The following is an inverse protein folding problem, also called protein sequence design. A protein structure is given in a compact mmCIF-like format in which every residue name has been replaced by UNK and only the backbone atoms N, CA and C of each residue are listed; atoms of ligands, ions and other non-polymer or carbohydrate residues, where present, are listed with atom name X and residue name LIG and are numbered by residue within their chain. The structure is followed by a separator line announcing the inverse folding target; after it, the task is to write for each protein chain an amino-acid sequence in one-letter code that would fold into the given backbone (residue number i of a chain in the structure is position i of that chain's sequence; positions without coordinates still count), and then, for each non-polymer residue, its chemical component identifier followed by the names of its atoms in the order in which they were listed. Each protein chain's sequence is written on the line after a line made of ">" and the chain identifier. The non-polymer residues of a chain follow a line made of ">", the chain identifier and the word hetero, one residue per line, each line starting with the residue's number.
data_IF_752315525135
#
_entry.id   IF_752315525135
#
_cell.length_a   1.000
_cell.length_b   1.000
_cell.length_c   1.000
_cell.angle_alpha   90.00
_cell.angle_beta   90.00
_cell.angle_gamma   90.00
#
_symmetry.space_group_name_H-M   'P 1'
#
loop_
_entity.id
_entity.type
_entity.pdbx_description
1 polymer ?
#
# COMPACT_ATOMS: atom_id res chain seq x y z
N UNK A 1 -10.97 -16.12 18.02
CA UNK A 1 -10.98 -15.25 17.27
C UNK A 1 -10.73 -15.23 15.59
N UNK A 2 -11.44 -14.89 14.61
CA UNK A 2 -10.95 -14.60 12.91
C UNK A 2 -9.88 -14.03 12.86
N UNK A 3 -9.07 -15.34 11.90
CA UNK A 3 -7.99 -14.41 11.26
C UNK A 3 -8.02 -13.19 10.63
N UNK A 4 -7.62 -12.18 10.89
CA UNK A 4 -7.43 -10.67 9.73
C UNK A 4 -6.75 -10.62 8.55
N UNK A 5 -8.04 -10.77 7.70
CA UNK A 5 -7.61 -10.88 6.60
C UNK A 5 -7.11 -9.78 5.74
N UNK A 6 -5.55 -9.92 5.31
CA UNK A 6 -4.72 -8.86 4.52
C UNK A 6 -4.55 -8.98 3.10
N UNK A 7 -4.58 -7.68 2.27
CA UNK A 7 -3.80 -8.00 1.09
C UNK A 7 -2.08 -6.80 1.08
N UNK A 8 -1.05 -7.14 1.02
CA UNK A 8 -0.26 -6.17 0.54
C UNK A 8 0.08 -6.16 -1.11
N UNK A 9 -0.39 -4.94 -1.27
CA UNK A 9 -0.26 -3.86 -2.48
C UNK A 9 1.82 -3.23 -2.42
N UNK A 10 2.31 -3.41 -3.56
CA UNK A 10 3.54 -3.69 -3.39
C UNK A 10 4.25 -4.40 -2.39
N UNK A 11 4.35 -5.39 -2.48
CA UNK A 11 4.46 -6.77 -1.07
C UNK A 11 5.88 -6.06 -0.97
N UNK A 12 6.87 -6.22 -1.74
CA UNK A 12 8.17 -6.47 -1.67
C UNK A 12 8.65 -7.98 -0.81
N UNK A 13 9.64 -7.92 0.07
CA UNK A 13 9.66 -9.19 1.03
C UNK A 13 8.07 -9.16 2.34
N UNK A 14 7.25 -8.86 2.29
CA UNK A 14 6.56 -8.83 3.24
C UNK A 14 6.51 -7.95 4.30
N UNK A 15 7.48 -7.47 4.85
CA UNK A 15 7.51 -7.00 5.71
C UNK A 15 6.71 -6.26 6.53
N UNK A 16 5.50 -5.89 6.41
CA UNK A 16 4.17 -6.13 7.31
C UNK A 16 3.04 -7.13 7.45
N UNK A 17 3.68 -7.82 6.64
CA UNK A 17 3.18 -9.34 7.25
C UNK A 17 4.04 -10.08 8.53
N UNK A 18 5.65 -9.81 8.45
CA UNK A 18 6.42 -10.09 9.51
C UNK A 18 6.45 -9.06 10.15
N UNK A 19 5.87 -7.73 10.32
CA UNK A 19 5.28 -7.47 11.23
C UNK A 19 4.21 -7.47 12.11
N UNK A 20 3.44 -8.04 11.70
CA UNK A 20 1.91 -8.66 12.08
C UNK A 20 2.45 -9.78 13.03
N UNK A 21 3.24 -10.51 12.10
CA UNK A 21 3.28 -12.26 12.75
C UNK A 21 3.98 -12.11 14.65
N UNK A 22 5.59 -11.16 14.33
CA UNK A 22 6.12 -10.50 15.44
C UNK A 22 5.61 -9.58 16.51
N UNK A 23 4.38 -9.66 16.17
CA UNK A 23 3.41 -8.57 17.37
C UNK A 23 2.04 -9.56 17.70
N UNK A 24 2.48 -11.07 17.00
CA UNK A 24 1.39 -12.06 17.84
C UNK A 24 0.04 -11.96 17.17
N UNK A 25 -0.18 -11.15 16.19
CA UNK A 25 -1.36 -11.05 15.12
C UNK A 25 -2.04 -11.91 14.73
N UNK A 26 -2.62 -12.40 14.90
CA UNK A 26 -3.95 -13.59 13.80
C UNK A 26 -3.89 -13.51 12.78
N UNK A 27 -3.53 -13.55 11.09
CA UNK A 27 -3.68 -13.17 10.11
C UNK A 27 -3.77 -14.17 9.03
N UNK A 28 -4.13 -13.82 8.10
CA UNK A 28 -3.95 -14.71 7.11
C UNK A 28 -3.65 -13.76 5.28
N UNK A 29 -2.75 -13.60 4.84
CA UNK A 29 -2.54 -12.87 3.78
C UNK A 29 -3.15 -13.51 2.56
N UNK A 30 -4.89 -13.32 1.91
CA UNK A 30 -5.26 -13.81 0.98
C UNK A 30 -4.54 -13.37 -0.50
N UNK A 31 -3.90 -12.25 -0.78
CA UNK A 31 -2.95 -12.13 -1.84
C UNK A 31 -1.94 -10.79 -1.60
N UNK A 32 -1.03 -10.41 -2.96
CA UNK A 32 0.04 -9.62 -2.74
C UNK A 32 -0.45 -9.40 -4.24
N UNK A 33 0.10 -7.63 -4.45
CA UNK A 33 0.30 -7.45 -6.10
C UNK A 33 1.48 -6.97 -5.56
N UNK A 34 2.56 -7.89 -6.92
CA UNK A 34 4.18 -7.88 -6.81
C UNK A 34 4.37 -7.84 -8.27
N UNK A 35 5.43 -7.02 -8.93
CA UNK A 35 5.73 -7.21 -10.24
C UNK A 35 7.30 -8.09 -10.31
N UNK A 36 8.22 -7.57 -8.95
CA UNK A 36 9.62 -7.65 -8.80
C UNK A 36 9.93 -9.52 -8.63
N UNK A 37 10.67 -10.29 -9.50
CA UNK A 37 10.69 -11.62 -9.52
C UNK A 37 11.46 -11.93 -8.19
N UNK A 38 12.40 -11.46 -7.99
CA UNK A 38 13.33 -11.39 -6.78
C UNK A 38 12.40 -11.10 -5.44
N UNK A 39 11.57 -10.31 -5.63
CA UNK A 39 10.98 -9.83 -4.39
C UNK A 39 10.00 -10.70 -3.93
N UNK A 40 9.12 -11.32 -5.02
CA UNK A 40 8.17 -12.26 -5.02
C UNK A 40 8.91 -13.85 -4.71
N UNK A 41 10.10 -14.37 -5.18
CA UNK A 41 10.88 -15.16 -4.59
C UNK A 41 11.02 -15.21 -2.87
N UNK A 42 11.62 -13.92 -2.74
CA UNK A 42 11.89 -13.40 -1.23
C UNK A 42 10.35 -13.67 -0.27
N UNK A 43 9.64 -13.33 -0.93
CA UNK A 43 8.69 -13.41 -0.30
C UNK A 43 7.71 -14.85 -0.34
N UNK A 44 7.84 -15.79 -1.09
CA UNK A 44 7.88 -17.13 -0.75
C UNK A 44 8.51 -17.80 0.12
N UNK A 45 9.77 -17.43 -0.14
CA UNK A 45 10.72 -18.02 0.62
C UNK A 45 10.35 -18.07 2.51
N UNK A 46 10.48 -16.14 2.57
CA UNK A 46 9.65 -16.11 4.26
C UNK A 46 8.12 -16.53 4.73
N UNK A 47 7.16 -16.08 3.85
CA UNK A 47 5.82 -16.57 4.19
C UNK A 47 5.00 -17.47 3.43
N UNK A 48 5.55 -18.71 2.53
CA UNK A 48 5.09 -19.25 1.41
C UNK A 48 4.62 -18.80 0.43
N UNK A 49 3.93 -19.38 -0.22
CA UNK A 49 3.64 -19.08 -1.50
C UNK A 49 1.49 -18.50 -1.07
N UNK A 50 1.49 -16.91 -1.78
CA UNK A 50 0.45 -16.73 -2.13
C UNK A 50 -0.17 -16.45 -3.26
N UNK A 51 -1.29 -15.95 -3.54
CA UNK A 51 -2.02 -15.76 -4.73
C UNK A 51 -1.44 -14.27 -4.87
N UNK A 52 -0.53 -13.97 -6.17
CA UNK A 52 -0.50 -12.46 -6.59
C UNK A 52 -0.92 -12.22 -7.59
N UNK A 53 -1.76 -11.06 -7.58
CA UNK A 53 -2.47 -9.88 -8.27
C UNK A 53 -1.54 -9.84 -9.56
N UNK A 54 -0.72 -9.52 -9.25
CA UNK A 54 0.47 -9.45 -10.13
C UNK A 54 0.87 -7.41 -10.83
N UNK A 55 0.68 -7.18 -11.27
CA UNK A 55 0.70 -5.36 -12.07
C UNK A 55 -0.98 -4.85 -11.17
N UNK A 56 -0.98 -3.91 -10.27
CA UNK A 56 -2.07 -3.56 -9.75
C UNK A 56 -2.19 -2.36 -10.74
N UNK A 57 -2.43 -1.47 -11.93
CA UNK A 57 -2.61 -1.62 -12.99
C UNK A 57 -3.74 -2.14 -14.11
N UNK A 58 -3.35 -3.56 -13.60
CA UNK A 58 -4.23 -4.40 -14.32
C UNK A 58 -5.22 -5.36 -13.26
N UNK A 59 -5.38 -4.86 -12.17
CA UNK A 59 -6.27 -5.34 -10.55
C UNK A 59 -7.46 -4.57 -11.39
N UNK A 60 -8.76 -5.27 -11.57
CA UNK A 60 -10.18 -4.83 -11.74
C UNK A 60 -10.71 -4.24 -10.44
N UNK A 61 -10.56 -5.03 -9.37
CA UNK A 61 -11.46 -4.85 -8.31
C UNK A 61 -10.40 -5.40 -7.14
N UNK A 62 -10.72 -5.23 -6.12
CA UNK A 62 -9.99 -5.46 -4.85
C UNK A 62 -10.49 -6.40 -4.12
N UNK A 63 -10.70 -7.82 -3.68
CA UNK A 63 -11.29 -8.59 -2.63
C UNK A 63 -11.12 -8.12 -1.50
N UNK A 64 -12.55 -8.61 -0.59
CA UNK A 64 -12.26 -8.15 0.90
C UNK A 64 -11.41 -8.20 1.39
N UNK A 65 -10.84 -7.38 2.29
CA UNK A 65 -10.11 -7.86 3.08
C UNK A 65 -10.05 -6.39 4.27
N UNK A 66 -9.53 -7.35 5.56
CA UNK A 66 -9.60 -6.58 7.12
C UNK A 66 -8.31 -5.13 7.05
N UNK A 67 -7.75 -5.81 6.31
CA UNK A 67 -6.07 -4.65 6.32
C UNK A 67 -5.92 -4.42 4.71
N UNK A 68 -5.12 -3.66 4.61
CA UNK A 68 -4.67 -3.42 3.13
C UNK A 68 -3.43 -2.66 3.74
N UNK A 69 -2.57 -2.91 2.74
CA UNK A 69 -1.16 -2.51 3.22
C UNK A 69 -0.79 -2.01 2.08
N UNK A 70 0.37 -0.82 1.78
CA UNK A 70 0.41 -0.08 0.33
C UNK A 70 1.62 0.64 0.41
N UNK A 71 2.54 -0.13 0.32
CA UNK A 71 4.15 0.75 0.24
C UNK A 71 4.29 1.20 -1.15
N UNK A 72 3.81 1.91 -1.47
CA UNK A 72 4.21 2.59 -3.30
C UNK A 72 5.61 2.94 -3.31
N UNK A 73 6.36 2.65 -4.25
CA UNK A 73 7.68 3.36 -4.65
C UNK A 73 7.74 4.41 -4.94
N UNK A 74 8.88 4.93 -3.82
CA UNK A 74 8.77 6.24 -3.51
C UNK A 74 9.86 7.19 -4.71
N UNK A 75 10.65 6.48 -6.18
CA UNK A 75 11.59 6.55 -6.74
C UNK A 75 10.94 8.08 -7.29
N UNK A 76 10.08 8.17 -8.00
CA UNK A 76 9.63 9.80 -8.15
C UNK A 76 8.77 10.67 -7.39
N UNK A 77 8.89 10.33 -6.23
CA UNK A 77 8.61 11.42 -4.96
C UNK A 77 9.96 12.10 -4.66
N UNK A 78 10.97 11.02 -5.26
CA UNK A 78 12.51 10.96 -4.49
C UNK A 78 13.29 12.07 -5.98
N UNK A 79 13.29 11.72 -7.34
CA UNK A 79 14.17 12.25 -8.18
C UNK A 79 13.38 13.59 -8.72
N UNK A 80 14.22 14.85 -7.91
CA UNK A 80 13.92 16.02 -8.92
C UNK A 80 14.44 16.09 -10.32
N UNK A 81 13.59 16.06 -11.13
CA UNK A 81 13.62 16.11 -12.38
C UNK A 81 13.36 16.88 -13.07
N UNK A 82 11.56 16.65 -13.41
CA UNK A 82 10.73 17.19 -14.08
C UNK A 82 9.26 17.64 -13.74
N UNK A 83 9.26 18.36 -13.17
CA UNK A 83 7.78 18.72 -12.76
C UNK A 83 5.91 18.92 -12.93
N UNK A 84 6.03 17.19 -13.10
CA UNK A 84 4.85 16.93 -13.27
C UNK A 84 4.83 16.31 -11.74
N UNK A 85 3.77 16.73 -11.48
CA UNK A 85 2.80 16.38 -10.50
C UNK A 85 2.62 14.73 -10.64
N UNK A 86 1.51 14.83 -9.77
CA UNK A 86 0.83 12.99 -10.22
C UNK A 86 0.55 12.59 -11.10
N UNK A 87 1.25 12.32 -12.66
CA UNK A 87 0.43 12.11 -13.81
C UNK A 87 0.86 10.67 -14.22
N UNK A 88 -0.47 10.05 -14.55
CA UNK A 88 -0.86 8.17 -14.92
C UNK A 88 1.00 7.79 -15.57
N UNK A 89 1.76 8.63 -16.07
CA UNK A 89 3.10 8.01 -16.75
C UNK A 89 3.69 7.84 -15.40
N UNK A 90 3.99 8.65 -14.19
CA UNK A 90 4.61 8.46 -13.18
C UNK A 90 4.73 7.12 -12.65
N UNK A 91 5.77 6.99 -11.92
CA UNK A 91 5.45 5.85 -10.51
C UNK A 91 4.49 6.22 -9.15
N UNK A 92 4.67 7.87 -9.06
CA UNK A 92 3.59 8.50 -8.20
C UNK A 92 2.10 7.81 -8.85
N UNK A 93 1.89 7.99 -10.04
CA UNK A 93 0.72 7.26 -10.68
C UNK A 93 0.28 5.65 -10.19
N UNK A 94 1.09 5.10 -9.49
CA UNK A 94 0.76 4.13 -8.63
C UNK A 94 0.20 4.12 -7.25
N UNK A 95 0.05 5.44 -6.56
CA UNK A 95 -0.50 5.98 -5.81
C UNK A 95 -2.01 5.89 -6.47
N UNK A 96 -2.46 6.47 -7.57
CA UNK A 96 -3.17 6.68 -8.12
C UNK A 96 -4.45 5.42 -8.64
N UNK A 97 -3.43 4.48 -8.49
CA UNK A 97 -4.31 2.98 -8.94
C UNK A 97 -4.66 2.30 -7.37
N UNK A 98 -4.31 2.40 -6.44
CA UNK A 98 -5.02 2.54 -5.05
C UNK A 98 -6.00 3.46 -4.89
N UNK A 99 -6.26 4.55 -5.57
CA UNK A 99 -7.03 5.10 -5.41
C UNK A 99 -8.27 4.93 -6.24
N UNK A 100 -7.94 4.44 -7.36
CA UNK A 100 -8.82 3.50 -8.09
C UNK A 100 -9.48 2.39 -7.54
N UNK A 101 -8.51 1.06 -7.08
CA UNK A 101 -9.20 0.59 -6.60
C UNK A 101 -9.89 0.45 -5.07
N UNK A 102 -9.59 1.29 -4.60
CA UNK A 102 -10.58 1.92 -3.03
C UNK A 102 -11.91 2.44 -3.52
N UNK A 103 -11.67 3.41 -4.73
CA UNK A 103 -13.24 3.77 -5.07
C UNK A 103 -13.99 2.86 -5.65
N UNK A 104 -13.65 1.71 -6.15
CA UNK A 104 -14.28 0.26 -6.52
C UNK A 104 -14.86 -0.43 -5.44
N UNK A 105 -13.67 -0.65 -4.28
CA UNK A 105 -14.18 -1.19 -3.66
C UNK A 105 -15.12 -0.44 -2.59
N UNK A 106 -15.82 1.19 -2.42
CA UNK A 106 -16.47 2.38 -2.34
C UNK A 106 -17.27 1.36 -2.85
N UNK A 107 -17.66 1.45 -4.33
CA UNK A 107 -18.97 1.20 -4.58
C UNK A 107 -19.40 0.18 -4.42
N UNK A 108 -18.40 -1.05 -4.60
CA UNK A 108 -19.06 -2.52 -3.96
C UNK A 108 -19.53 -2.80 -2.66
N UNK A 109 -19.08 -1.75 -1.93
CA UNK A 109 -19.87 -1.75 -0.43
C UNK A 109 -18.17 -2.55 0.42
N UNK A 110 -17.26 -2.80 0.20
CA UNK A 110 -16.38 -3.92 0.32
C UNK A 110 -15.39 -3.22 1.26
N UNK A 111 -15.12 -1.79 1.34
CA UNK A 111 -13.91 -0.74 2.15
C UNK A 111 -13.31 -1.76 2.73
N UNK A 112 -11.99 -2.00 2.80
CA UNK A 112 -10.96 -2.28 3.99
C UNK A 112 -11.82 -1.81 5.34
N UNK A 113 -10.75 -2.66 6.40
CA UNK A 113 -11.59 -1.74 7.49
C UNK A 113 -10.16 -0.82 8.04
N UNK A 114 -8.97 -0.98 7.58
CA UNK A 114 -7.87 -0.49 7.90
C UNK A 114 -6.86 -0.65 6.65
N UNK A 115 -5.98 0.94 6.64
CA UNK A 115 -5.29 0.76 5.89
C UNK A 115 -3.75 0.84 6.17
N UNK A 116 -2.59 0.87 5.59
CA UNK A 116 -1.52 1.11 6.35
C UNK A 116 -0.63 1.66 5.52
N UNK A 117 0.17 2.65 5.30
CA UNK A 117 0.72 2.82 4.21
C UNK A 117 2.26 2.99 5.40
N UNK A 118 3.37 2.70 4.41
CA UNK A 118 4.55 2.53 4.62
C UNK A 118 5.09 3.67 3.97
N UNK A 119 6.24 4.84 4.28
CA UNK A 119 6.98 5.56 3.05
C UNK A 119 8.50 6.09 3.83
N UNK A 120 9.14 6.93 2.68
CA UNK A 120 9.99 7.16 3.09
C UNK A 120 9.88 8.64 3.49
N UNK A 121 10.29 9.42 4.66
CA UNK A 121 10.34 10.37 5.55
C UNK A 121 10.05 11.44 4.16
N UNK A 122 10.82 11.20 2.87
CA UNK A 122 10.28 12.42 2.07
C UNK A 122 9.33 12.75 1.69
N UNK A 123 8.22 12.02 1.98
CA UNK A 123 6.85 11.91 1.54
C UNK A 123 6.23 12.78 2.55
N UNK A 124 6.77 13.40 3.40
CA UNK A 124 6.03 14.45 4.28
C UNK A 124 6.86 15.55 4.07
N UNK A 125 7.94 15.74 3.29
CA UNK A 125 9.01 16.87 2.94
C UNK A 125 8.27 17.95 2.37
N UNK A 126 8.92 19.02 1.92
CA UNK A 126 8.03 20.67 1.59
C UNK A 126 7.52 20.33 -0.01
N UNK A 127 8.33 19.21 -0.60
CA UNK A 127 7.88 18.89 -1.95
C UNK A 127 6.28 17.66 -2.12
N UNK A 128 6.53 17.46 -1.27
CA UNK A 128 5.41 16.09 -1.53
C UNK A 128 4.41 16.37 -0.45
N UNK A 129 4.65 17.33 0.65
CA UNK A 129 3.33 17.28 1.73
C UNK A 129 1.79 17.75 1.31
N UNK A 130 1.75 18.69 0.14
CA UNK A 130 0.92 18.73 -0.32
C UNK A 130 0.07 17.61 -1.22
N UNK A 131 0.84 17.34 -2.05
CA UNK A 131 0.26 15.63 -2.55
C UNK A 131 -0.25 14.57 -1.77
N UNK A 132 0.77 14.15 -0.48
CA UNK A 132 0.58 13.72 1.19
C UNK A 132 -0.83 14.10 1.40
N UNK A 133 -1.30 15.33 1.75
CA UNK A 133 -2.33 16.04 2.02
C UNK A 133 -3.46 15.93 1.25
N UNK A 134 -3.80 15.95 0.02
CA UNK A 134 -4.55 15.36 -1.21
C UNK A 134 -4.49 13.92 -0.87
N UNK A 135 -3.91 13.06 -0.71
CA UNK A 135 -4.36 11.61 0.09
C UNK A 135 -4.85 11.49 1.02
N UNK A 136 -4.30 12.15 2.21
CA UNK A 136 -5.15 12.10 3.50
C UNK A 136 -6.76 12.68 3.00
N UNK A 137 -7.03 13.56 2.30
CA UNK A 137 -8.42 14.52 2.19
C UNK A 137 -9.11 13.48 0.85
N UNK A 138 -8.40 12.71 0.04
CA UNK A 138 -9.27 11.25 -0.08
C UNK A 138 -9.98 10.28 1.01
N UNK A 139 -8.79 10.24 1.75
CA UNK A 139 -9.16 8.80 2.12
C UNK A 139 -10.11 9.37 3.41
N UNK A 140 -10.25 10.43 3.83
CA UNK A 140 -11.51 10.81 4.69
C UNK A 140 -12.69 11.16 4.09
N UNK A 141 -12.75 11.51 2.51
CA UNK A 141 -13.87 11.34 1.73
C UNK A 141 -14.20 9.76 1.63
N UNK A 142 -13.86 8.64 2.28
CA UNK A 142 -13.94 7.81 2.21
C UNK A 142 -14.44 6.98 3.68
N UNK A 143 -14.39 7.69 4.51
CA UNK A 143 -14.88 7.70 5.46
C UNK A 143 -13.58 7.05 6.38
N UNK A 144 -12.24 7.09 6.28
CA UNK A 144 -10.97 7.12 6.86
C UNK A 144 -10.75 7.95 8.02
N UNK A 145 -10.41 7.92 9.05
CA UNK A 145 -9.92 8.51 10.16
C UNK A 145 -8.33 8.42 10.17
N UNK A 146 -7.31 9.14 9.64
CA UNK A 146 -5.55 9.38 9.37
C UNK A 146 -5.03 9.41 10.41
N UNK A 147 -4.09 8.78 10.86
CA UNK A 147 -2.78 9.16 11.73
C UNK A 147 -1.71 8.88 11.10
N UNK A 148 -0.60 9.75 11.01
CA UNK A 148 0.64 9.75 10.48
C UNK A 148 2.03 10.13 11.58
N UNK A 149 2.84 9.61 11.34
CA UNK A 149 4.21 9.68 12.19
C UNK A 149 5.12 9.47 11.59
N UNK A 150 6.49 9.90 12.18
CA UNK A 150 7.68 9.92 11.33
C UNK A 150 8.38 9.19 12.25
N UNK A 151 8.89 7.80 12.00
CA UNK A 151 9.74 6.82 12.95
C UNK A 151 11.27 6.57 12.34
N UNK A 152 12.01 6.01 12.67
CA UNK A 152 13.25 6.02 12.73
C UNK A 152 13.34 4.26 12.72
N UNK A 153 13.69 3.50 12.18
CA UNK A 153 14.32 1.83 11.65
C UNK A 153 15.13 1.79 12.79
N UNK A 154 15.59 2.88 13.69
CA UNK A 154 16.66 2.62 14.51
C UNK A 154 15.73 2.61 15.93
N UNK A 155 15.17 2.86 16.21
CA UNK A 155 14.49 3.39 17.39
C UNK A 155 13.76 2.04 17.37
#
# INVERSE_FOLDING_TARGET
>A
MRKIKVIELFAGVGSQAMALRNIGIDYEVIGISEIDKFAIKSYEAIHGKVHNFGDISKMEELPYCDLLTYSFPCQDLSIAGHRKGISEDTRSGLLLEVERLLLKTKENGTLPKYLLLENVKNLVGKKFIKDFERWLNFLNSLGYYSNWEVLNAKD
#
